data_IF_574059344649
#
_entry.id   IF_574059344649
#
_cell.length_a   1.000
_cell.length_b   1.000
_cell.length_c   1.000
_cell.angle_alpha   90.00
_cell.angle_beta   90.00
_cell.angle_gamma   90.00
#
_symmetry.space_group_name_H-M   'P 1'
#
loop_
_entity.id
_entity.type
_entity.pdbx_description
1 polymer ?
#
# COMPACT_ATOMS: atom_id res chain seq x y z
N UNK A 1 26.98 1.51 0.66
CA UNK A 1 25.97 0.41 1.75
C UNK A 1 25.51 2.19 2.44
N UNK A 2 24.72 2.05 2.69
CA UNK A 2 23.54 3.28 3.76
C UNK A 2 24.17 3.21 4.88
N UNK A 3 24.43 4.20 5.43
CA UNK A 3 25.53 4.21 7.03
C UNK A 3 24.16 4.43 7.82
N UNK A 4 23.78 2.91 8.53
CA UNK A 4 22.84 2.89 9.84
C UNK A 4 23.32 3.52 11.01
N UNK A 5 22.06 5.04 11.13
CA UNK A 5 22.81 5.56 12.04
C UNK A 5 22.53 4.76 13.73
N UNK A 6 23.37 5.32 14.51
CA UNK A 6 23.21 4.70 15.84
C UNK A 6 22.31 4.71 16.68
N UNK A 7 21.55 3.84 16.85
CA UNK A 7 20.54 3.79 17.92
C UNK A 7 20.58 4.65 18.55
N UNK A 8 21.43 5.01 19.00
CA UNK A 8 20.99 6.51 19.98
C UNK A 8 20.60 7.80 19.72
N UNK A 9 21.25 8.02 18.44
CA UNK A 9 21.24 8.96 17.27
C UNK A 9 19.17 9.22 17.17
N UNK A 10 18.93 8.16 17.47
CA UNK A 10 17.35 7.79 16.65
C UNK A 10 16.50 8.16 18.04
N UNK A 11 17.15 7.39 18.86
CA UNK A 11 16.14 7.66 20.22
C UNK A 11 16.02 9.09 21.29
N UNK A 12 17.30 10.13 20.38
CA UNK A 12 17.75 11.22 21.03
C UNK A 12 15.87 12.23 20.30
N UNK A 13 15.64 11.25 19.46
CA UNK A 13 14.48 12.51 18.66
C UNK A 13 13.04 11.91 19.35
N UNK A 14 13.19 11.09 20.28
CA UNK A 14 11.77 10.51 20.43
C UNK A 14 11.64 11.51 21.54
N UNK A 15 10.69 12.19 22.01
CA UNK A 15 10.89 12.58 23.29
C UNK A 15 9.50 12.23 24.24
N UNK A 16 8.70 11.43 23.88
CA UNK A 16 7.55 10.65 24.42
C UNK A 16 7.80 8.98 25.19
N UNK A 17 7.87 8.43 26.35
CA UNK A 17 7.88 7.13 26.98
C UNK A 17 7.28 6.49 25.92
N UNK A 18 6.15 6.48 25.39
CA UNK A 18 5.33 5.99 24.49
C UNK A 18 5.88 5.72 22.81
N UNK A 19 6.39 6.75 22.76
CA UNK A 19 7.05 6.80 20.86
C UNK A 19 8.65 6.05 21.07
N UNK A 20 9.09 5.64 22.31
CA UNK A 20 9.99 5.10 22.43
C UNK A 20 9.53 3.39 22.66
N UNK A 21 8.54 3.14 23.55
CA UNK A 21 7.89 1.76 23.43
C UNK A 21 7.67 1.44 21.61
N UNK A 22 6.59 2.51 21.01
CA UNK A 22 6.65 1.92 19.39
C UNK A 22 7.66 1.62 18.69
N UNK A 23 8.94 2.23 18.82
CA UNK A 23 10.07 2.41 18.32
C UNK A 23 10.78 0.60 18.73
N UNK A 24 10.89 0.70 19.72
CA UNK A 24 11.20 -0.37 20.31
C UNK A 24 10.48 -1.69 20.16
N UNK A 25 9.11 -1.66 19.84
CA UNK A 25 8.17 -2.51 19.36
C UNK A 25 8.52 -3.18 17.74
N UNK A 26 8.67 -2.87 16.47
CA UNK A 26 9.21 -2.25 15.83
C UNK A 26 10.12 -3.89 15.46
N UNK A 27 10.84 -4.43 16.34
CA UNK A 27 12.16 -5.25 16.00
C UNK A 27 11.52 -6.54 16.30
N UNK A 28 10.20 -6.30 17.03
CA UNK A 28 9.22 -7.90 17.03
C UNK A 28 9.14 -8.44 15.87
N UNK A 29 8.91 -9.66 15.69
CA UNK A 29 7.86 -10.65 15.24
C UNK A 29 6.40 -9.95 14.56
N UNK A 30 6.13 -10.19 12.99
CA UNK A 30 4.99 -9.94 12.74
C UNK A 30 3.72 -11.03 13.11
N UNK A 31 2.84 -10.42 13.64
CA UNK A 31 1.63 -11.20 14.26
C UNK A 31 1.61 -12.61 13.33
N UNK A 32 1.39 -12.50 12.03
CA UNK A 32 0.69 -13.47 11.21
C UNK A 32 2.19 -14.40 10.94
N UNK A 33 3.48 -13.87 11.66
CA UNK A 33 4.54 -15.60 11.51
C UNK A 33 4.73 -15.63 12.87
N UNK A 34 3.42 -15.53 14.04
CA UNK A 34 3.85 -15.87 15.66
C UNK A 34 2.84 -17.25 15.71
N UNK A 35 3.44 -17.82 16.35
CA UNK A 35 2.56 -19.19 17.28
C UNK A 35 1.03 -18.60 17.58
N UNK A 36 -0.13 -19.47 17.01
CA UNK A 36 -1.34 -19.20 18.07
C UNK A 36 -0.87 -19.06 19.45
N UNK A 37 -0.07 -19.90 20.24
CA UNK A 37 0.14 -19.71 21.25
C UNK A 37 0.84 -18.05 21.83
N UNK A 38 1.88 -18.07 20.85
CA UNK A 38 2.51 -16.48 21.18
C UNK A 38 1.46 -15.41 21.56
N UNK A 39 0.57 -15.31 20.19
CA UNK A 39 -0.64 -14.18 20.35
C UNK A 39 -1.44 -14.50 21.27
N UNK A 40 -1.97 -15.69 21.45
CA UNK A 40 -2.79 -16.14 22.70
C UNK A 40 -2.10 -15.38 23.91
N UNK A 41 -0.80 -15.35 24.48
CA UNK A 41 -0.14 -14.73 25.76
C UNK A 41 0.02 -13.36 25.47
N UNK A 42 -0.13 -12.92 24.42
CA UNK A 42 -0.38 -11.43 24.41
C UNK A 42 -1.75 -10.72 24.20
N UNK A 43 -2.43 -11.27 23.89
CA UNK A 43 -3.65 -11.11 23.91
C UNK A 43 -4.22 -11.41 25.42
N UNK A 44 -4.18 -12.09 26.18
CA UNK A 44 -4.23 -12.14 27.53
C UNK A 44 -3.82 -10.73 28.48
N UNK A 45 -1.91 -10.42 27.72
CA UNK A 45 -1.58 -9.14 28.64
C UNK A 45 -2.64 -8.16 28.21
N UNK A 46 -3.21 -8.22 26.73
CA UNK A 46 -3.88 -6.86 26.45
C UNK A 46 -5.42 -6.87 27.47
N UNK A 47 -6.06 -7.76 27.52
CA UNK A 47 -7.20 -8.21 28.31
C UNK A 47 -7.09 -7.76 29.56
N UNK A 48 -5.33 -8.28 30.38
CA UNK A 48 -5.64 -7.03 31.96
C UNK A 48 -5.19 -5.52 31.53
N UNK A 49 -5.07 -5.44 30.58
CA UNK A 49 -4.83 -3.93 30.47
C UNK A 49 -6.26 -3.33 30.00
N UNK A 50 -6.62 -3.71 29.63
CA UNK A 50 -7.74 -3.11 28.86
C UNK A 50 -9.07 -2.70 30.26
N UNK A 51 -8.77 -3.45 30.75
CA UNK A 51 -9.61 -3.23 32.36
C UNK A 51 -11.45 -3.94 32.03
N UNK A 52 -11.50 -4.36 30.96
CA UNK A 52 -12.67 -5.22 30.50
C UNK A 52 -13.37 -6.91 31.07
N UNK A 53 -13.73 -7.17 30.91
CA UNK A 53 -14.85 -8.21 31.82
C UNK A 53 -13.66 -9.38 30.27
N UNK A 54 -13.35 -10.23 31.03
CA UNK A 54 -13.06 -11.70 30.60
C UNK A 54 -13.85 -12.38 29.57
N UNK A 55 -13.83 -12.81 27.91
CA UNK A 55 -14.68 -13.57 27.53
C UNK A 55 -14.49 -14.67 27.97
N UNK A 56 -16.14 -15.84 27.22
CA UNK A 56 -15.58 -16.99 26.85
C UNK A 56 -14.60 -17.74 26.35
N UNK A 57 -14.16 -18.44 27.18
CA UNK A 57 -12.60 -19.77 26.36
C UNK A 57 -13.04 -19.69 24.96
N UNK A 58 -14.43 -19.85 24.64
CA UNK A 58 -14.73 -20.17 22.91
C UNK A 58 -14.04 -18.54 22.24
N UNK A 59 -14.99 -17.85 22.91
CA UNK A 59 -14.99 -16.17 22.07
C UNK A 59 -13.29 -15.93 22.09
N UNK A 60 -12.41 -16.51 23.40
CA UNK A 60 -11.17 -15.91 22.83
C UNK A 60 -10.53 -16.33 22.42
N UNK A 61 -10.41 -17.88 21.86
CA UNK A 61 -10.49 -18.35 20.78
C UNK A 61 -10.45 -17.60 19.52
N UNK A 62 -11.41 -17.32 18.73
CA UNK A 62 -12.62 -16.65 18.48
C UNK A 62 -11.84 -15.29 18.36
N UNK A 63 -11.34 -14.37 19.12
CA UNK A 63 -10.61 -13.46 19.02
C UNK A 63 -8.96 -13.24 18.79
N UNK A 64 -8.17 -14.23 19.12
CA UNK A 64 -6.92 -14.69 18.92
C UNK A 64 -7.50 -14.90 16.94
N UNK A 65 -8.37 -15.85 16.85
CA UNK A 65 -8.37 -15.86 15.11
C UNK A 65 -8.07 -14.60 14.41
N UNK A 66 -8.94 -13.91 14.73
CA UNK A 66 -9.47 -12.18 14.23
C UNK A 66 -8.10 -12.13 14.36
N UNK A 67 -7.30 -11.97 15.24
CA UNK A 67 -6.00 -11.29 15.32
C UNK A 67 -5.15 -11.33 14.46
N UNK A 68 -5.03 -12.72 13.97
CA UNK A 68 -4.22 -13.10 13.26
C UNK A 68 -4.73 -12.80 11.69
N UNK A 69 -5.61 -13.00 11.15
CA UNK A 69 -6.21 -12.49 9.91
C UNK A 69 -5.89 -11.32 9.66
N UNK A 70 -6.29 -10.24 10.34
CA UNK A 70 -6.84 -8.84 10.59
C UNK A 70 -5.62 -8.22 10.91
N UNK A 71 -4.50 -8.47 11.57
CA UNK A 71 -3.40 -7.92 12.54
C UNK A 71 -1.72 -8.32 11.64
N UNK A 72 -2.02 -9.15 10.58
CA UNK A 72 -0.94 -10.39 10.23
C UNK A 72 0.37 -9.16 10.31
N UNK A 73 0.39 -7.99 9.93
CA UNK A 73 1.29 -7.46 9.37
C UNK A 73 1.99 -6.48 10.61
N UNK A 74 1.67 -6.19 11.39
CA UNK A 74 1.83 -5.42 12.81
C UNK A 74 2.48 -6.41 13.66
N UNK A 75 3.43 -5.96 14.23
CA UNK A 75 4.88 -6.91 15.02
C UNK A 75 3.66 -6.99 16.22
N UNK A 76 3.96 -8.05 16.63
CA UNK A 76 3.64 -8.71 18.37
C UNK A 76 3.57 -7.66 19.65
N UNK A 77 4.98 -6.95 19.39
CA UNK A 77 4.73 -6.37 20.64
C UNK A 77 3.96 -5.16 20.38
N UNK A 78 3.97 -4.64 19.23
CA UNK A 78 2.75 -3.34 18.72
C UNK A 78 1.00 -3.68 19.28
N UNK A 79 0.34 -4.33 19.24
CA UNK A 79 -0.45 -5.04 19.75
C UNK A 79 -0.34 -4.96 21.68
N UNK A 80 0.95 -4.80 22.31
CA UNK A 80 0.75 -4.98 23.62
C UNK A 80 1.01 -3.11 23.84
N UNK A 81 2.05 -2.42 22.82
CA UNK A 81 2.02 -1.28 23.39
C UNK A 81 0.88 -0.26 22.97
N UNK A 82 -0.22 -0.85 22.05
CA UNK A 82 -1.53 -0.48 21.69
C UNK A 82 -2.59 -0.40 23.00
N UNK A 83 -2.24 -1.40 23.73
CA UNK A 83 -3.42 -1.62 25.09
C UNK A 83 -2.51 -1.08 26.30
N UNK A 84 -1.35 -0.92 26.61
CA UNK A 84 -0.83 0.20 26.94
C UNK A 84 -0.86 1.15 27.00
N UNK A 85 -0.60 1.88 25.89
CA UNK A 85 -1.26 3.21 25.51
C UNK A 85 -2.89 3.39 25.71
N UNK A 86 -3.57 2.76 25.67
CA UNK A 86 -5.24 2.24 26.04
C UNK A 86 -5.02 2.59 27.31
N UNK A 87 -4.35 1.91 28.08
CA UNK A 87 -4.65 1.68 29.62
C UNK A 87 -4.09 3.04 30.77
N UNK A 88 -2.96 3.55 29.91
CA UNK A 88 -2.48 5.06 29.94
C UNK A 88 -3.85 6.27 29.35
N UNK A 89 -4.79 6.19 29.14
CA UNK A 89 -5.79 6.88 28.29
C UNK A 89 -5.04 7.72 27.24
N UNK A 90 -3.97 7.37 26.69
CA UNK A 90 -3.20 7.66 25.39
C UNK A 90 -3.69 8.10 23.62
N UNK A 91 -5.18 6.65 23.94
CA UNK A 91 -5.92 6.79 22.34
C UNK A 91 -7.32 6.94 22.67
N UNK A 92 -7.61 7.63 21.93
CA UNK A 92 -9.14 7.85 22.23
C UNK A 92 -9.84 7.03 21.31
N UNK A 93 -10.21 6.18 22.68
CA UNK A 93 -11.18 4.59 22.11
C UNK A 93 -12.52 4.83 22.81
N UNK A 94 -13.45 4.47 22.29
CA UNK A 94 -14.73 4.41 23.35
C UNK A 94 -14.97 3.35 24.43
N UNK A 95 -15.42 3.91 24.96
CA UNK A 95 -14.45 2.41 26.78
C UNK A 95 -16.16 1.24 26.00
N UNK A 96 -15.54 0.25 26.21
CA UNK A 96 -16.65 -1.24 26.17
C UNK A 96 -16.01 -1.77 27.38
N UNK A 97 -17.34 -2.88 27.58
CA UNK A 97 -17.64 -3.38 28.94
C UNK A 97 -16.96 -4.81 28.62
N UNK A 98 -16.60 -5.16 27.61
CA UNK A 98 -16.62 -6.73 27.18
C UNK A 98 -15.22 -6.62 26.14
N UNK A 99 -14.40 -7.44 26.23
CA UNK A 99 -12.97 -7.86 25.32
C UNK A 99 -13.09 -8.66 24.56
N UNK A 100 -13.81 -7.70 23.24
CA UNK A 100 -14.14 -7.81 21.71
C UNK A 100 -13.06 -7.42 20.39
N UNK A 101 -13.35 -8.43 19.56
CA UNK A 101 -12.72 -7.63 18.09
C UNK A 101 -13.05 -6.38 17.62
N UNK A 102 -14.59 -5.77 18.06
CA UNK A 102 -14.19 -4.18 18.00
C UNK A 102 -13.56 -3.40 18.75
N UNK A 103 -13.27 -3.46 19.87
CA UNK A 103 -12.42 -2.97 20.93
C UNK A 103 -10.83 -2.87 20.48
N UNK A 104 -10.20 -3.90 19.60
CA UNK A 104 -9.05 -4.44 19.18
C UNK A 104 -8.80 -3.55 18.16
N UNK A 105 -10.02 -3.71 17.33
CA UNK A 105 -10.03 -3.44 16.04
C UNK A 105 -9.73 -1.37 15.88
N UNK A 106 -10.37 -0.95 16.87
CA UNK A 106 -10.11 0.69 17.53
C UNK A 106 -9.38 1.05 17.86
N UNK A 107 -9.12 0.10 18.92
CA UNK A 107 -7.62 0.25 19.94
C UNK A 107 -5.81 0.29 18.63
N UNK A 108 -6.51 -0.86 17.87
CA UNK A 108 -5.01 -0.93 17.10
C UNK A 108 -5.15 0.42 15.67
N UNK A 109 -6.58 0.70 15.33
CA UNK A 109 -6.61 1.47 14.90
C UNK A 109 -6.51 3.66 14.98
N UNK A 110 -6.30 3.25 16.06
CA UNK A 110 -5.97 4.57 17.04
C UNK A 110 -4.61 4.80 17.41
N UNK A 111 -3.92 3.61 17.69
CA UNK A 111 -2.29 3.54 17.59
C UNK A 111 -1.72 3.25 16.21
N UNK A 112 -2.35 2.65 15.29
CA UNK A 112 -1.37 3.16 13.86
C UNK A 112 -1.69 4.97 13.80
N UNK A 113 -2.60 5.10 14.20
CA UNK A 113 -2.44 6.71 13.96
C UNK A 113 -0.59 7.48 14.33
N UNK A 114 -0.69 7.09 15.74
CA UNK A 114 0.44 7.35 16.23
C UNK A 114 1.71 6.79 15.78
N UNK A 115 1.68 5.50 15.59
CA UNK A 115 2.93 5.31 15.27
C UNK A 115 3.31 5.39 13.93
N UNK A 116 2.57 6.04 12.79
CA UNK A 116 2.89 6.38 11.67
C UNK A 116 3.49 7.78 12.35
N UNK A 117 3.63 8.40 12.59
CA UNK A 117 3.95 9.44 12.89
C UNK A 117 4.95 9.57 13.99
N UNK A 118 5.75 8.55 14.39
CA UNK A 118 6.94 7.92 15.25
C UNK A 118 7.59 7.18 13.99
N UNK A 119 7.30 6.25 13.66
CA UNK A 119 8.14 5.95 12.01
C UNK A 119 8.34 7.47 11.80
N UNK A 120 7.59 8.30 11.12
CA UNK A 120 8.25 9.53 10.11
C UNK A 120 9.28 9.90 10.61
N UNK A 121 9.13 10.20 12.21
CA UNK A 121 10.18 10.79 12.94
C UNK A 121 11.62 10.02 13.18
N UNK A 122 11.51 8.55 13.06
CA UNK A 122 12.28 7.41 12.88
C UNK A 122 13.05 7.71 11.50
N UNK A 123 12.46 6.83 11.26
CA UNK A 123 12.60 7.17 9.63
C UNK A 123 13.56 8.52 8.85
N UNK A 124 15.11 8.22 8.33
CA UNK A 124 15.62 9.26 8.23
C UNK A 124 14.88 9.32 6.75
N UNK A 125 13.62 10.70 6.73
CA UNK A 125 13.28 10.92 5.60
C UNK A 125 14.68 10.69 4.05
N UNK A 126 14.27 9.38 3.96
CA UNK A 126 14.73 8.62 2.85
C UNK A 126 14.17 10.30 1.88
N UNK A 127 15.08 11.02 1.82
CA UNK A 127 14.38 12.13 0.59
C UNK A 127 15.27 11.11 -0.34
N UNK A 128 14.35 10.43 -1.16
CA UNK A 128 14.34 9.56 -2.31
C UNK A 128 15.22 10.95 -3.19
N UNK A 129 16.01 10.72 -2.89
CA UNK A 129 16.93 11.25 -3.96
C UNK A 129 16.52 9.98 -4.73
N UNK A 130 15.69 9.88 -5.31
CA UNK A 130 15.61 9.28 -7.18
C UNK A 130 16.78 9.83 -7.64
N UNK A 131 17.68 9.21 -7.49
CA UNK A 131 18.60 9.48 -8.91
C UNK A 131 18.03 8.87 -10.07
N UNK A 132 18.04 10.23 -10.30
CA UNK A 132 17.15 9.54 -11.93
C UNK A 132 17.61 8.64 -12.50
N UNK A 133 17.12 7.52 -12.39
CA UNK A 133 17.36 5.97 -12.79
C UNK A 133 17.50 6.64 -14.33
N UNK A 134 18.75 6.54 -14.70
CA UNK A 134 18.84 7.25 -16.29
C UNK A 134 18.20 5.61 -16.90
N UNK A 135 16.81 5.97 -16.93
CA UNK A 135 16.24 4.84 -17.55
C UNK A 135 16.62 5.36 -19.19
N UNK A 136 17.20 3.94 -19.84
CA UNK A 136 17.61 4.18 -21.05
C UNK A 136 16.57 3.79 -22.13
N UNK A 137 16.03 4.95 -22.74
CA UNK A 137 14.57 4.97 -22.79
C UNK A 137 14.50 4.06 -24.51
N UNK A 138 16.02 4.04 -24.55
CA UNK A 138 16.23 3.14 -26.07
C UNK A 138 16.21 1.68 -25.99
N UNK A 139 16.50 1.11 -24.64
CA UNK A 139 16.42 0.06 -24.21
C UNK A 139 14.87 -0.30 -23.73
N UNK A 140 14.19 0.99 -22.93
CA UNK A 140 12.85 0.57 -22.61
C UNK A 140 12.16 0.51 -23.71
N UNK A 141 12.18 1.06 -24.61
CA UNK A 141 11.60 1.37 -25.92
C UNK A 141 11.71 -0.14 -26.21
N UNK A 142 12.64 -0.75 -26.71
CA UNK A 142 12.85 -2.11 -27.49
C UNK A 142 12.68 -3.19 -26.50
N UNK A 143 12.86 -3.16 -25.26
CA UNK A 143 12.04 -4.10 -24.53
C UNK A 143 10.50 -4.14 -24.52
N UNK A 144 10.00 -3.10 -24.11
CA UNK A 144 8.28 -2.76 -24.63
C UNK A 144 7.70 -3.22 -26.13
N UNK A 145 8.96 -2.93 -26.91
CA UNK A 145 7.97 -3.61 -28.15
C UNK A 145 8.80 -5.12 -28.56
N UNK A 146 9.42 -6.05 -27.90
CA UNK A 146 9.65 -7.30 -27.72
C UNK A 146 9.13 -7.96 -27.02
N UNK A 147 8.34 -7.40 -26.10
CA UNK A 147 7.01 -7.76 -24.70
C UNK A 147 6.23 -7.77 -25.94
N UNK A 148 5.69 -6.41 -26.46
CA UNK A 148 4.47 -7.01 -27.42
C UNK A 148 4.73 -7.92 -28.39
N UNK A 149 6.09 -8.18 -29.23
CA UNK A 149 6.25 -8.97 -30.28
C UNK A 149 5.84 -10.54 -29.47
N UNK A 150 6.55 -10.76 -28.25
CA UNK A 150 6.41 -11.94 -27.54
C UNK A 150 5.23 -12.36 -27.25
N UNK A 151 4.26 -11.47 -26.90
CA UNK A 151 3.02 -12.15 -26.05
C UNK A 151 2.27 -12.47 -27.13
N UNK A 152 1.74 -13.42 -26.45
CA UNK A 152 0.48 -14.46 -27.12
C UNK A 152 -0.67 -13.45 -27.00
N UNK A 153 -1.18 -12.89 -25.98
CA UNK A 153 -2.33 -11.94 -25.57
C UNK A 153 -2.11 -10.64 -25.88
N UNK A 154 -1.95 -10.39 -27.03
CA UNK A 154 -2.17 -8.73 -27.85
C UNK A 154 -2.90 -8.06 -27.04
N UNK A 155 -2.64 -7.50 -25.37
CA UNK A 155 -3.22 -6.62 -25.02
C UNK A 155 -3.15 -5.75 -25.13
N UNK A 156 -2.75 -4.14 -25.38
CA UNK A 156 -2.55 -2.87 -25.34
C UNK A 156 -2.88 -1.99 -23.87
N UNK A 157 -3.80 -2.84 -22.83
CA UNK A 157 -3.43 -2.33 -21.55
C UNK A 157 -2.49 -2.68 -21.19
N UNK A 158 -1.61 -3.54 -21.47
CA UNK A 158 -0.54 -4.03 -20.16
C UNK A 158 0.91 -2.89 -20.97
N UNK A 159 0.75 -2.16 -21.91
CA UNK A 159 1.97 -1.45 -22.46
C UNK A 159 2.31 -0.48 -21.30
N UNK A 160 3.16 -0.35 -21.11
CA UNK A 160 3.79 1.08 -20.44
C UNK A 160 3.35 2.63 -21.08
N UNK A 161 2.08 3.53 -20.61
CA UNK A 161 2.04 4.58 -21.07
C UNK A 161 3.32 5.49 -21.18
N UNK A 162 4.00 5.09 -20.31
CA UNK A 162 5.66 6.69 -20.33
C UNK A 162 6.40 6.03 -22.22
N UNK A 163 6.35 5.07 -22.52
CA UNK A 163 7.21 4.62 -23.50
C UNK A 163 6.74 5.39 -24.71
N UNK A 164 5.31 5.41 -24.57
CA UNK A 164 4.47 6.30 -25.62
C UNK A 164 5.20 7.78 -25.78
N UNK A 165 5.66 8.56 -24.63
CA UNK A 165 6.12 10.08 -24.00
C UNK A 165 7.73 9.93 -25.06
N UNK A 166 8.60 8.90 -24.38
CA UNK A 166 9.91 8.80 -24.88
C UNK A 166 9.51 8.79 -26.39
N UNK A 167 9.20 7.84 -27.54
CA UNK A 167 8.69 7.73 -28.51
C UNK A 167 8.53 9.25 -28.83
N UNK A 168 7.79 9.53 -28.99
CA UNK A 168 6.89 11.02 -29.08
C UNK A 168 8.00 12.05 -28.93
N UNK A 169 8.80 12.31 -27.57
CA UNK A 169 9.96 13.09 -27.72
C UNK A 169 11.10 12.96 -28.82
N UNK A 170 10.83 11.54 -29.58
CA UNK A 170 12.02 11.27 -30.17
C UNK A 170 11.54 11.50 -31.59
N UNK A 171 10.07 12.09 -32.03
CA UNK A 171 9.54 11.52 -32.85
C UNK A 171 9.02 10.40 -33.63
N UNK A 172 9.62 9.74 -33.53
CA UNK A 172 8.99 8.15 -33.18
C UNK A 172 7.46 7.83 -33.70
N UNK A 173 6.90 8.48 -32.86
CA UNK A 173 5.10 9.05 -33.19
C UNK A 173 5.18 10.24 -33.75
N UNK A 174 4.38 10.15 -34.52
CA UNK A 174 3.64 11.04 -35.34
C UNK A 174 1.71 10.88 -35.28
N UNK A 175 0.87 11.75 -34.17
CA UNK A 175 -0.13 11.26 -34.36
C UNK A 175 -1.28 12.69 -34.73
N UNK A 176 -1.73 12.74 -35.91
CA UNK A 176 -2.07 13.97 -36.47
C UNK A 176 -3.81 14.30 -35.80
N UNK A 177 -4.47 15.14 -35.68
CA UNK A 177 -5.35 14.94 -35.01
C UNK A 177 -6.66 14.38 -35.10
N UNK A 178 -7.01 13.99 -36.65
CA UNK A 178 -7.74 12.92 -36.63
C UNK A 178 -7.70 11.85 -36.49
N UNK A 179 -6.11 11.36 -36.07
CA UNK A 179 -5.67 10.03 -35.30
C UNK A 179 -6.16 10.07 -34.06
N UNK A 180 -5.85 11.10 -33.25
CA UNK A 180 -6.31 11.12 -31.91
C UNK A 180 -7.86 11.33 -31.46
N UNK A 181 -8.38 12.01 -32.53
CA UNK A 181 -9.74 11.75 -32.43
C UNK A 181 -10.43 10.36 -32.51
N UNK A 182 -9.66 9.55 -33.28
CA UNK A 182 -10.09 8.09 -33.67
C UNK A 182 -9.84 7.26 -32.71
N UNK A 183 -8.50 7.48 -32.06
CA UNK A 183 -8.07 6.97 -31.37
C UNK A 183 -8.98 7.01 -29.82
N UNK A 184 -8.86 7.96 -29.25
CA UNK A 184 -9.76 8.41 -28.24
C UNK A 184 -11.33 7.42 -28.47
N UNK A 185 -12.16 7.85 -29.54
CA UNK A 185 -13.38 7.33 -29.77
C UNK A 185 -13.20 5.58 -29.58
N UNK A 186 -12.52 4.82 -30.42
CA UNK A 186 -11.97 3.50 -30.42
C UNK A 186 -11.75 3.17 -28.77
N UNK A 187 -11.32 3.76 -27.96
CA UNK A 187 -10.70 3.60 -26.35
C UNK A 187 -11.84 3.66 -25.69
N UNK A 188 -12.65 4.14 -26.29
CA UNK A 188 -13.65 5.05 -25.11
C UNK A 188 -15.06 3.98 -25.68
N UNK A 189 -15.21 3.31 -26.73
CA UNK A 189 -16.11 2.56 -27.34
C UNK A 189 -15.78 0.81 -26.80
N UNK A 190 -14.32 0.64 -26.56
CA UNK A 190 -13.64 -1.03 -25.65
C UNK A 190 -14.38 -0.58 -24.15
N UNK A 191 -13.85 0.68 -24.11
CA UNK A 191 -14.41 0.63 -22.27
C UNK A 191 -16.05 0.71 -22.06
N UNK A 192 -16.86 1.15 -22.86
CA UNK A 192 -18.33 0.92 -23.13
C UNK A 192 -18.83 -0.72 -23.07
N UNK A 193 -18.25 -1.23 -23.86
CA UNK A 193 -18.64 -2.72 -24.00
C UNK A 193 -18.49 -3.31 -23.21
N UNK A 194 -17.28 -2.90 -22.33
CA UNK A 194 -16.75 -3.99 -20.91
C UNK A 194 -17.55 -3.55 -20.03
N UNK A 195 -18.16 -2.32 -19.91
CA UNK A 195 -18.53 -2.08 -18.72
C UNK A 195 -20.35 -2.49 -18.60
N UNK A 196 -20.62 -3.09 -17.12
CA UNK A 196 -21.88 -3.38 -17.26
C UNK A 196 -23.29 -2.57 -16.94
N UNK A 197 -22.76 -0.98 -16.81
CA UNK A 197 -23.39 -0.35 -16.90
C UNK A 197 -22.86 0.89 -17.66
N UNK A 198 -22.73 1.13 -18.80
CA UNK A 198 -22.35 1.99 -19.70
C UNK A 198 -22.93 3.52 -19.37
N UNK A 199 -23.91 3.76 -18.80
CA UNK A 199 -24.16 4.73 -18.24
C UNK A 199 -24.05 5.78 -17.16
N UNK A 200 -22.88 4.88 -16.44
CA UNK A 200 -22.56 5.47 -14.84
C UNK A 200 -21.59 5.77 -15.19
N UNK A 201 -20.29 5.32 -16.12
CA UNK A 201 -19.07 5.19 -16.67
C UNK A 201 -18.55 6.59 -16.91
N UNK A 202 -18.29 7.15 -15.59
CA UNK A 202 -17.13 8.49 -15.87
C UNK A 202 -15.64 8.14 -15.90
N UNK A 203 -15.32 8.39 -17.09
CA UNK A 203 -13.57 7.20 -17.10
C UNK A 203 -13.09 9.19 -16.85
N UNK A 204 -11.96 9.48 -15.94
CA UNK A 204 -11.61 10.63 -15.69
C UNK A 204 -10.80 10.62 -16.85
N UNK A 205 -10.38 12.25 -17.09
CA UNK A 205 -9.76 12.62 -18.57
C UNK A 205 -7.88 12.18 -18.46
N UNK A 206 -7.52 12.10 -16.55
CA UNK A 206 -5.93 10.95 -16.89
C UNK A 206 -5.80 9.83 -16.99
N UNK A 207 -7.09 8.75 -17.06
CA UNK A 207 -7.06 7.73 -17.12
C UNK A 207 -7.42 7.45 -18.87
N UNK A 208 -7.80 8.18 -19.31
CA UNK A 208 -8.48 8.45 -20.50
C UNK A 208 -6.85 8.34 -21.40
N UNK A 209 -6.51 10.06 -21.24
CA UNK A 209 -4.88 9.60 -21.58
C UNK A 209 -3.69 8.76 -21.98
N UNK A 210 -3.83 8.06 -20.66
CA UNK A 210 -2.79 7.35 -20.47
C UNK A 210 -3.61 5.83 -21.41
N UNK A 211 -4.77 5.26 -21.22
CA UNK A 211 -5.25 4.52 -22.40
C UNK A 211 -4.85 4.80 -23.90
N UNK A 212 -5.21 6.10 -24.28
CA UNK A 212 -5.20 6.82 -25.52
C UNK A 212 -3.52 6.22 -26.09
N UNK A 213 -2.70 6.37 -24.99
CA UNK A 213 -1.37 6.57 -24.89
C UNK A 213 -0.56 5.18 -25.61
N UNK A 214 -1.58 4.43 -24.59
CA UNK A 214 -1.23 2.90 -24.68
C UNK A 214 -1.54 1.75 -26.29
N UNK A 215 -2.75 2.39 -26.62
CA UNK A 215 -3.64 2.01 -27.75
C UNK A 215 -2.50 2.55 -28.87
N UNK A 216 -2.56 3.89 -28.63
CA UNK A 216 -1.26 4.58 -29.58
C UNK A 216 0.23 3.73 -29.97
N UNK A 217 0.50 3.28 -28.94
CA UNK A 217 1.96 2.00 -28.76
C UNK A 217 1.65 0.80 -29.56
N UNK A 218 0.14 0.20 -29.26
CA UNK A 218 -0.17 -1.05 -29.89
C UNK A 218 -0.26 -0.86 -31.46
N UNK A 219 -1.24 0.35 -32.07
CA UNK A 219 -1.04 0.39 -33.67
C UNK A 219 0.35 1.55 -33.97
N UNK A 220 1.56 1.47 -33.37
CA UNK A 220 2.89 1.61 -33.45
C UNK A 220 3.36 0.29 -33.85
N UNK A 221 3.22 -0.01 -32.74
CA UNK A 221 4.05 -1.83 -32.69
C UNK A 221 3.41 -2.22 -34.01
N UNK A 222 2.11 -2.42 -34.52
CA UNK A 222 1.75 -3.07 -35.23
C UNK A 222 1.64 -2.20 -36.86
N UNK A 223 2.39 -1.41 -36.68
CA UNK A 223 2.58 -0.49 -37.74
C UNK A 223 1.62 0.37 -38.77
N UNK A 224 0.55 0.41 -37.65
CA UNK A 224 -0.84 1.50 -38.44
C UNK A 224 -0.64 3.04 -38.04
N UNK A 225 0.35 3.04 -37.39
CA UNK A 225 0.98 5.09 -37.27
C UNK A 225 2.14 5.02 -38.04
#
# INVERSE_FOLDING_TARGET
MPSVKPQEEIVSKLTDKYEIKIYNSLSSMNIGKCSIIEVREVLKTCLQLSGTQTPEIKDFDFIVGFVIENFAIFKLNELKVAFEMLAADKLSVEKHIIFNPKLIGEVMSAYKKIAVQVRQKVEPKIEEKQLPMQIDEEQAIKDEQDYWNKSEQKNWRFLNHQIFDYMWKRGQIKITKEQGDMIKAKVRAVFLAESKRPQDMLIDDETMRQQCKKYSLMMKFNNQL
#
